data_IF_649192394294
#
_entry.id   IF_649192394294
#
_cell.length_a   1.000
_cell.length_b   1.000
_cell.length_c   1.000
_cell.angle_alpha   90.00
_cell.angle_beta   90.00
_cell.angle_gamma   90.00
#
_symmetry.space_group_name_H-M   'P 1'
#
loop_
_entity.id
_entity.type
_entity.pdbx_description
1 polymer ?
#
# COMPACT_ATOMS: atom_id res chain seq x y z
N UNK A 1 -59.11 18.52 -46.30
CA UNK A 1 -57.78 19.05 -45.06
C UNK A 1 -57.61 18.68 -43.68
N UNK A 2 -57.70 17.73 -43.35
CA UNK A 2 -58.07 17.38 -42.29
C UNK A 2 -56.23 17.21 -41.33
N UNK A 3 -56.63 18.03 -40.05
CA UNK A 3 -55.61 18.57 -39.12
C UNK A 3 -55.34 17.09 -38.52
N UNK A 4 -53.63 17.07 -38.70
CA UNK A 4 -52.79 16.17 -37.98
C UNK A 4 -52.81 16.19 -36.47
N UNK A 5 -53.08 15.43 -35.37
CA UNK A 5 -53.21 15.30 -33.86
C UNK A 5 -51.49 15.95 -33.47
N UNK A 6 -51.75 16.50 -32.45
CA UNK A 6 -50.03 17.56 -31.66
C UNK A 6 -49.70 16.29 -30.72
N UNK A 7 -48.37 15.95 -30.91
CA UNK A 7 -47.57 15.11 -30.59
C UNK A 7 -47.41 15.21 -28.99
N UNK A 8 -48.14 13.96 -28.16
CA UNK A 8 -48.15 13.45 -26.67
C UNK A 8 -47.09 14.09 -25.78
N UNK A 9 -47.33 14.64 -24.73
CA UNK A 9 -45.94 15.03 -24.34
C UNK A 9 -44.50 13.72 -24.03
N UNK A 10 -43.16 13.82 -23.54
CA UNK A 10 -42.41 13.16 -23.11
C UNK A 10 -42.51 12.37 -22.82
N UNK A 11 -43.44 12.11 -21.73
CA UNK A 11 -43.68 11.14 -20.47
C UNK A 11 -44.20 9.42 -21.22
N UNK A 12 -44.81 10.03 -22.55
CA UNK A 12 -45.70 8.31 -23.38
C UNK A 12 -44.91 7.71 -24.06
N UNK A 13 -43.89 8.16 -24.45
CA UNK A 13 -42.79 8.04 -25.38
C UNK A 13 -42.11 6.89 -24.60
N UNK A 14 -41.58 7.58 -23.48
CA UNK A 14 -40.87 6.42 -22.19
C UNK A 14 -41.40 5.04 -21.38
N UNK A 15 -42.67 5.51 -21.56
CA UNK A 15 -43.38 4.07 -21.02
C UNK A 15 -44.14 3.18 -22.03
N UNK A 16 -44.00 3.78 -23.37
CA UNK A 16 -44.29 2.79 -24.74
C UNK A 16 -42.96 2.12 -24.84
N UNK A 17 -41.90 2.60 -24.23
CA UNK A 17 -40.11 2.17 -24.24
C UNK A 17 -39.91 1.01 -23.90
N UNK A 18 -40.75 0.49 -22.53
CA UNK A 18 -40.32 0.09 -21.23
C UNK A 18 -41.09 -1.11 -21.30
N UNK A 19 -42.35 -1.74 -22.26
CA UNK A 19 -42.99 -1.99 -22.53
C UNK A 19 -42.59 -3.09 -23.61
N UNK A 20 -41.71 -3.07 -24.58
CA UNK A 20 -41.52 -3.22 -25.62
C UNK A 20 -40.66 -4.38 -25.82
N UNK A 21 -39.77 -4.10 -24.58
CA UNK A 21 -38.36 -5.12 -23.93
C UNK A 21 -38.37 -6.34 -23.17
N UNK A 22 -39.99 -6.42 -22.92
CA UNK A 22 -39.92 -7.36 -21.76
C UNK A 22 -39.16 -7.33 -20.61
N UNK A 23 -38.59 -6.64 -20.25
CA UNK A 23 -37.94 -6.35 -18.83
C UNK A 23 -38.94 -6.68 -17.61
N UNK A 24 -39.52 -7.91 -17.35
CA UNK A 24 -40.20 -8.00 -16.06
C UNK A 24 -39.14 -8.00 -14.96
N UNK A 25 -39.73 -6.70 -13.80
CA UNK A 25 -39.52 -5.93 -12.75
C UNK A 25 -38.54 -7.46 -11.95
N UNK A 26 -37.37 -7.51 -11.65
CA UNK A 26 -36.96 -8.11 -10.55
C UNK A 26 -37.51 -7.96 -9.23
N UNK A 27 -38.02 -9.02 -8.50
CA UNK A 27 -38.76 -8.74 -7.29
C UNK A 27 -37.84 -8.36 -5.68
N UNK A 28 -36.41 -7.98 -6.30
CA UNK A 28 -35.23 -7.21 -5.42
C UNK A 28 -35.41 -6.29 -5.11
N UNK A 29 -36.47 -5.83 -3.95
CA UNK A 29 -36.38 -4.00 -3.41
C UNK A 29 -35.11 -3.37 -3.84
N UNK A 30 -35.09 -2.31 -4.37
CA UNK A 30 -34.59 -1.38 -4.73
C UNK A 30 -33.30 -0.93 -3.72
N UNK A 31 -32.23 -1.45 -3.92
CA UNK A 31 -31.08 -1.53 -3.02
C UNK A 31 -30.84 -0.16 -3.40
N UNK A 32 -30.54 0.18 -1.59
CA UNK A 32 -30.08 1.56 -1.86
C UNK A 32 -28.88 1.82 -1.55
N UNK A 33 -28.46 2.73 -3.24
CA UNK A 33 -26.65 2.92 -3.32
C UNK A 33 -26.35 3.15 -1.84
N UNK A 34 -25.02 2.75 -1.50
CA UNK A 34 -24.03 2.99 -0.54
C UNK A 34 -24.03 4.64 -0.25
N UNK A 35 -24.19 5.33 0.64
CA UNK A 35 -24.15 6.71 0.86
C UNK A 35 -22.80 7.01 0.24
N UNK A 36 -21.99 8.37 -0.86
CA UNK A 36 -21.32 8.93 -1.14
C UNK A 36 -20.19 9.24 0.06
N UNK A 37 -19.32 9.22 -0.71
CA UNK A 37 -17.97 9.60 0.81
C UNK A 37 -17.84 10.99 0.47
N UNK A 38 -17.77 11.91 1.96
CA UNK A 38 -17.70 13.54 2.06
C UNK A 38 -16.53 13.92 1.59
N UNK A 39 -16.05 15.15 1.61
CA UNK A 39 -14.76 15.90 1.67
C UNK A 39 -13.71 15.29 1.86
N UNK A 40 -13.54 14.85 3.28
CA UNK A 40 -12.62 14.25 4.19
C UNK A 40 -12.78 12.87 4.23
N UNK A 41 -12.94 12.47 3.23
CA UNK A 41 -13.07 10.70 2.82
C UNK A 41 -11.84 10.26 2.65
N UNK A 42 -11.55 9.16 3.60
CA UNK A 42 -10.46 8.48 2.64
C UNK A 42 -10.76 7.08 3.01
N UNK A 43 -10.07 6.43 1.68
CA UNK A 43 -10.91 5.29 0.67
C UNK A 43 -9.30 4.38 1.47
N UNK A 44 -9.87 3.16 2.11
CA UNK A 44 -8.75 2.09 2.45
C UNK A 44 -8.46 1.30 1.74
N UNK A 45 -9.09 1.01 0.87
CA UNK A 45 -9.07 0.36 -0.77
C UNK A 45 -7.57 0.92 -1.65
N UNK A 46 -7.95 1.83 -2.27
CA UNK A 46 -6.77 2.87 -2.74
C UNK A 46 -6.12 4.21 -2.19
N UNK A 47 -5.85 4.39 -1.17
CA UNK A 47 -5.35 5.49 0.14
C UNK A 47 -5.58 6.56 -0.09
N UNK A 48 -6.91 6.64 -1.13
CA UNK A 48 -6.84 7.90 -1.20
C UNK A 48 -7.48 9.00 -0.53
N UNK A 49 -6.86 10.01 -0.18
CA UNK A 49 -7.62 10.86 1.22
C UNK A 49 -8.16 12.06 -0.11
N UNK A 50 -9.46 12.55 0.44
CA UNK A 50 -9.64 13.72 -0.09
C UNK A 50 -9.23 14.81 -0.58
N UNK A 51 -8.94 15.24 0.67
CA UNK A 51 -8.09 16.44 1.40
C UNK A 51 -7.18 16.33 0.47
N UNK A 52 -6.47 15.40 0.37
CA UNK A 52 -4.76 15.86 0.28
C UNK A 52 -4.87 15.80 -1.67
N UNK A 53 -5.94 15.10 -2.40
CA UNK A 53 -5.64 15.01 -3.82
C UNK A 53 -6.40 16.41 -4.39
N UNK A 54 -5.18 17.29 -4.67
CA UNK A 54 -5.21 18.42 -5.52
C UNK A 54 -5.82 18.40 -6.93
N UNK A 55 -6.75 19.07 -7.77
CA UNK A 55 -7.45 18.89 -8.65
C UNK A 55 -6.23 18.74 -10.14
N UNK A 56 -5.05 19.26 -9.72
CA UNK A 56 -3.84 18.70 -10.86
C UNK A 56 -3.64 17.24 -10.53
N UNK A 57 -3.70 16.77 -9.31
CA UNK A 57 -3.00 15.44 -9.60
C UNK A 57 -4.17 14.55 -9.64
N UNK A 58 -5.51 14.91 -9.01
CA UNK A 58 -6.52 13.82 -9.83
C UNK A 58 -6.68 14.00 -11.21
N UNK A 59 -6.52 14.95 -11.87
CA UNK A 59 -6.36 15.09 -13.94
C UNK A 59 -5.32 14.19 -13.90
N UNK A 60 -4.06 14.09 -13.37
CA UNK A 60 -2.84 13.26 -13.55
C UNK A 60 -3.54 11.46 -13.55
N UNK A 61 -4.50 11.55 -12.39
CA UNK A 61 -4.34 10.03 -12.65
C UNK A 61 -5.74 9.49 -13.52
N UNK A 62 -6.78 10.44 -13.63
CA UNK A 62 -7.83 10.55 -14.73
C UNK A 62 -7.07 9.81 -16.02
N UNK A 63 -5.88 10.83 -16.79
CA UNK A 63 -5.29 10.67 -17.58
C UNK A 63 -4.53 9.49 -17.77
N UNK A 64 -4.14 9.05 -16.81
CA UNK A 64 -3.69 7.70 -16.69
C UNK A 64 -4.01 6.41 -16.59
N UNK A 65 -5.21 6.38 -15.90
CA UNK A 65 -6.80 5.32 -16.19
C UNK A 65 -6.64 4.62 -17.48
N UNK A 66 -6.36 4.95 -18.49
CA UNK A 66 -6.70 3.78 -19.60
C UNK A 66 -4.88 3.09 -20.00
N UNK A 67 -4.41 3.99 -19.69
CA UNK A 67 -2.53 3.11 -19.67
C UNK A 67 -2.75 2.11 -18.32
N UNK A 68 -3.04 2.72 -17.34
CA UNK A 68 -3.45 1.16 -16.15
C UNK A 68 -4.39 -0.09 -16.29
N UNK A 69 -5.41 0.78 -16.99
CA UNK A 69 -6.06 -0.32 -17.14
C UNK A 69 -5.85 -1.29 -18.50
N UNK A 70 -5.00 -0.80 -19.51
CA UNK A 70 -4.16 -1.22 -20.63
C UNK A 70 -3.15 -2.58 -20.10
N UNK A 71 -2.29 -1.89 -18.74
CA UNK A 71 -1.20 -2.63 -18.03
C UNK A 71 -2.02 -3.57 -17.40
N UNK A 72 -2.92 -3.55 -16.58
CA UNK A 72 -3.78 -4.62 -16.24
C UNK A 72 -4.42 -5.79 -16.72
N UNK A 73 -5.08 -5.44 -18.02
CA UNK A 73 -5.53 -6.06 -18.71
C UNK A 73 -5.18 -6.90 -19.57
N UNK A 74 -3.21 -6.50 -20.09
CA UNK A 74 -2.20 -7.71 -20.03
C UNK A 74 -1.89 -8.98 -19.99
N UNK A 75 -2.19 -9.19 -18.61
CA UNK A 75 -1.82 -10.05 -18.03
C UNK A 75 -3.01 -10.93 -17.47
N UNK A 76 -4.30 -10.42 -17.61
CA UNK A 76 -5.35 -11.54 -18.19
C UNK A 76 -5.48 -12.44 -19.07
N UNK A 77 -5.88 -13.65 -18.81
CA UNK A 77 -5.84 -15.06 -20.27
C UNK A 77 -6.40 -14.42 -21.10
N UNK A 78 -6.60 -14.92 -22.36
CA UNK A 78 -6.90 -14.08 -23.51
C UNK A 78 -8.37 -14.38 -23.70
N UNK A 79 -8.81 -15.65 -23.21
CA UNK A 79 -10.52 -15.83 -23.20
C UNK A 79 -11.32 -14.99 -22.29
N UNK A 80 -10.71 -14.26 -21.42
CA UNK A 80 -11.82 -13.53 -20.38
C UNK A 80 -11.22 -12.17 -20.98
N UNK A 81 -10.66 -11.80 -21.63
CA UNK A 81 -10.24 -10.26 -22.40
C UNK A 81 -10.48 -9.86 -24.09
N UNK A 82 -11.90 -9.31 -23.81
CA UNK A 82 -12.68 -8.85 -24.94
C UNK A 82 -11.14 -7.68 -25.81
N UNK A 83 -10.43 -8.26 -26.49
CA UNK A 83 -9.65 -7.19 -27.19
C UNK A 83 -10.36 -6.37 -28.08
N UNK A 84 -9.73 -5.27 -28.03
CA UNK A 84 -10.55 -4.20 -29.28
C UNK A 84 -9.72 -5.23 -30.36
N UNK A 85 -10.94 -4.54 -31.35
CA UNK A 85 -10.50 -5.39 -32.86
C UNK A 85 -9.01 -4.37 -33.53
N UNK A 86 -8.91 -3.25 -33.80
CA UNK A 86 -7.84 -2.85 -34.21
C UNK A 86 -7.64 -1.25 -33.21
N UNK A 87 -6.18 -1.23 -33.21
CA UNK A 87 -5.52 0.31 -32.72
C UNK A 87 -5.72 1.65 -32.65
N UNK A 88 -6.69 1.84 -33.57
CA UNK A 88 -7.25 3.00 -34.08
C UNK A 88 -8.20 2.94 -33.62
N UNK A 89 -9.63 1.88 -33.40
CA UNK A 89 -10.72 2.30 -32.57
C UNK A 89 -10.80 2.65 -31.32
N UNK A 90 -11.05 4.10 -30.59
CA UNK A 90 -10.97 4.04 -29.41
C UNK A 90 -11.93 3.72 -28.50
N UNK A 91 -11.33 3.23 -27.10
CA UNK A 91 -12.32 2.55 -26.31
C UNK A 91 -12.58 3.65 -25.56
N UNK A 92 -14.39 3.61 -25.63
CA UNK A 92 -15.46 4.27 -24.75
C UNK A 92 -14.66 5.20 -23.76
N UNK A 93 -14.15 4.15 -23.07
CA UNK A 93 -13.29 4.78 -21.79
C UNK A 93 -11.96 5.59 -22.22
N UNK A 94 -11.08 5.59 -22.99
CA UNK A 94 -10.31 6.32 -23.48
C UNK A 94 -10.26 7.57 -24.08
N UNK A 95 -11.54 7.79 -24.66
CA UNK A 95 -12.04 8.83 -25.03
C UNK A 95 -12.80 9.74 -24.34
N UNK A 96 -13.76 9.12 -23.31
CA UNK A 96 -14.35 9.59 -22.23
C UNK A 96 -13.24 10.31 -20.95
N UNK A 97 -12.13 9.65 -20.62
CA UNK A 97 -11.23 9.87 -19.85
C UNK A 97 -10.20 11.16 -20.36
N UNK A 98 -9.80 11.02 -21.16
CA UNK A 98 -9.32 12.73 -22.17
C UNK A 98 -10.20 13.98 -22.37
N UNK A 99 -11.18 13.22 -22.63
CA UNK A 99 -12.63 14.35 -22.74
C UNK A 99 -12.51 15.03 -21.65
N UNK A 100 -13.48 14.10 -20.34
CA UNK A 100 -12.98 14.65 -19.18
C UNK A 100 -12.02 15.19 -18.50
N UNK A 101 -10.53 14.73 -18.62
CA UNK A 101 -9.42 15.33 -18.39
C UNK A 101 -9.50 16.58 -19.15
N UNK A 102 -9.52 16.94 -20.16
CA UNK A 102 -9.37 17.89 -20.80
C UNK A 102 -10.35 19.52 -20.66
N UNK A 103 -11.97 18.82 -20.71
CA UNK A 103 -13.26 20.05 -19.87
C UNK A 103 -12.57 20.21 -18.29
N UNK A 104 -11.84 19.11 -17.54
CA UNK A 104 -11.84 19.74 -16.29
C UNK A 104 -10.72 20.49 -15.89
N UNK A 105 -9.55 20.31 -17.05
CA UNK A 105 -8.42 20.98 -16.65
C UNK A 105 -9.02 22.93 -17.30
N UNK A 106 -9.83 22.68 -17.96
CA UNK A 106 -10.06 24.60 -18.28
C UNK A 106 -11.19 24.89 -17.18
N UNK A 107 -10.79 24.38 -15.87
CA UNK A 107 -11.93 24.94 -14.71
C UNK A 107 -10.92 25.44 -13.85
N UNK A 108 -11.40 26.85 -13.53
CA UNK A 108 -10.44 28.34 -13.03
C UNK A 108 -10.65 27.91 -11.48
N UNK A 109 -9.65 28.42 -10.67
CA UNK A 109 -9.28 28.41 -9.42
C UNK A 109 -10.87 28.67 -8.81
N UNK A 110 -11.14 29.55 -8.41
CA UNK A 110 -13.04 29.84 -8.26
C UNK A 110 -14.01 28.82 -8.31
N UNK A 111 -14.17 28.14 -9.80
CA UNK A 111 -15.16 27.45 -10.68
C UNK A 111 -14.84 26.26 -9.56
N UNK A 112 -13.80 25.54 -8.69
CA UNK A 112 -13.95 24.07 -8.10
C UNK A 112 -14.79 24.06 -7.01
N UNK A 113 -14.74 25.41 -6.28
CA UNK A 113 -16.05 25.48 -4.89
C UNK A 113 -17.63 25.74 -6.00
N UNK A 114 -17.68 25.77 -6.38
CA UNK A 114 -18.71 25.38 -7.34
C UNK A 114 -20.07 24.09 -7.53
N UNK A 115 -21.39 24.35 -6.74
CA UNK A 115 -21.63 23.14 -6.74
C UNK A 115 -22.53 22.51 -7.73
N UNK A 116 -22.60 21.50 -8.20
CA UNK A 116 -23.45 20.81 -8.77
C UNK A 116 -24.49 19.23 -8.23
N UNK A 117 -25.50 19.38 -8.90
CA UNK A 117 -26.63 18.63 -8.64
C UNK A 117 -26.24 17.35 -9.50
N UNK A 118 -25.96 16.65 -8.95
CA UNK A 118 -25.70 14.88 -9.25
C UNK A 118 -26.92 14.11 -9.25
N UNK A 119 -27.55 13.77 -8.25
CA UNK A 119 -28.91 13.57 -7.88
C UNK A 119 -30.12 14.24 -7.58
N UNK A 120 -31.07 14.19 -7.68
CA UNK A 120 -32.29 14.76 -6.41
C UNK A 120 -31.49 14.66 -4.47
N UNK A 121 -31.73 15.72 -4.63
CA UNK A 121 -31.45 15.99 -3.13
C UNK A 121 -29.52 16.17 -2.85
N UNK A 122 -28.79 15.44 -4.16
CA UNK A 122 -27.46 15.63 -3.61
C UNK A 122 -26.79 16.77 -4.62
N UNK A 123 -26.36 17.73 -3.35
CA UNK A 123 -25.20 18.68 -3.49
C UNK A 123 -23.53 18.43 -3.96
N UNK A 124 -22.62 18.37 -4.41
CA UNK A 124 -21.36 18.37 -4.32
C UNK A 124 -20.48 19.53 -5.14
N UNK A 125 -19.20 19.67 -4.43
CA UNK A 125 -18.64 20.23 -5.28
C UNK A 125 -18.20 19.99 -6.67
N UNK A 126 -17.35 20.81 -7.66
CA UNK A 126 -17.39 20.66 -8.84
C UNK A 126 -15.33 19.36 -8.11
N UNK A 127 -14.77 20.06 -7.27
CA UNK A 127 -13.85 19.41 -6.70
C UNK A 127 -13.73 17.88 -6.26
N UNK A 128 -14.96 17.84 -5.49
CA UNK A 128 -15.55 16.12 -5.32
C UNK A 128 -15.81 15.69 -6.18
N UNK A 129 -16.74 16.02 -7.46
CA UNK A 129 -16.95 15.00 -8.29
C UNK A 129 -15.78 14.60 -9.32
N UNK A 130 -14.65 15.60 -9.55
CA UNK A 130 -13.37 15.11 -10.00
C UNK A 130 -12.21 14.28 -9.21
N UNK A 131 -12.45 14.06 -7.87
CA UNK A 131 -11.96 13.15 -6.45
C UNK A 131 -12.52 11.78 -7.13
N UNK A 132 -13.78 11.73 -7.17
CA UNK A 132 -15.09 10.81 -7.33
C UNK A 132 -14.39 10.22 -8.67
N UNK A 133 -14.51 10.79 -9.65
CA UNK A 133 -13.96 9.90 -10.66
C UNK A 133 -12.89 9.35 -11.19
N UNK A 134 -12.17 10.41 -10.03
CA UNK A 134 -10.61 9.34 -9.99
C UNK A 134 -10.53 8.29 -9.41
N UNK A 135 -10.86 8.42 -8.21
CA UNK A 135 -10.93 7.28 -6.68
C UNK A 135 -11.76 6.09 -7.57
N UNK A 136 -13.01 6.24 -8.04
CA UNK A 136 -13.57 5.15 -9.22
C UNK A 136 -12.89 4.59 -9.97
N UNK A 137 -12.17 5.38 -10.84
CA UNK A 137 -11.32 4.85 -11.53
C UNK A 137 -10.11 4.42 -11.07
N UNK A 138 -9.71 4.10 -10.25
CA UNK A 138 -8.91 3.09 -9.25
C UNK A 138 -9.24 1.94 -8.50
N UNK A 139 -10.36 2.24 -8.35
CA UNK A 139 -11.60 1.29 -7.68
C UNK A 139 -11.75 -0.28 -8.82
N UNK A 140 -12.22 0.37 -10.06
CA UNK A 140 -12.27 -0.55 -11.33
C UNK A 140 -10.78 -1.09 -11.69
N UNK A 141 -9.47 -0.07 -11.59
CA UNK A 141 -8.26 -0.93 -11.91
C UNK A 141 -8.16 -2.44 -11.05
N UNK A 142 -8.80 -1.95 -9.61
CA UNK A 142 -8.52 -3.40 -8.45
C UNK A 142 -9.28 -4.44 -9.12
N UNK A 143 -10.93 -4.27 -9.50
CA UNK A 143 -11.38 -5.52 -9.43
C UNK A 143 -10.90 -6.26 -10.84
N UNK A 144 -10.29 -5.13 -11.64
CA UNK A 144 -9.75 -5.69 -13.40
C UNK A 144 -8.73 -6.76 -13.13
N UNK A 145 -8.11 -6.67 -11.60
CA UNK A 145 -7.05 -7.80 -11.42
C UNK A 145 -7.29 -8.38 -10.86
N UNK A 146 -8.26 -8.73 -9.90
CA UNK A 146 -8.77 -9.37 -8.90
C UNK A 146 -8.40 -11.07 -9.12
N UNK A 147 -8.10 -11.64 -10.30
CA UNK A 147 -8.06 -12.85 -10.62
C UNK A 147 -7.26 -13.89 -10.84
N UNK A 148 -5.74 -13.02 -11.11
CA UNK A 148 -4.36 -14.13 -11.28
C UNK A 148 -2.80 -13.79 -11.20
N UNK A 149 -2.57 -12.85 -10.85
CA UNK A 149 -0.94 -12.66 -10.59
C UNK A 149 -0.38 -11.03 -10.00
N UNK A 150 -1.74 -10.75 -8.98
CA UNK A 150 -1.71 -9.68 -7.83
C UNK A 150 -0.61 -9.61 -6.83
N UNK A 151 -0.36 -10.65 -6.43
CA UNK A 151 0.21 -10.42 -4.99
C UNK A 151 1.89 -10.15 -5.17
N UNK A 152 2.04 -8.94 -4.33
CA UNK A 152 3.20 -8.34 -3.64
C UNK A 152 4.12 -9.27 -2.08
N UNK A 153 5.25 -8.86 -2.45
CA UNK A 153 6.14 -9.28 -0.78
C UNK A 153 7.01 -8.18 -0.41
N UNK A 154 6.58 -7.61 0.82
CA UNK A 154 6.95 -6.63 1.26
C UNK A 154 7.97 -6.61 2.40
N UNK A 155 9.24 -6.39 2.78
CA UNK A 155 9.99 -6.56 3.25
C UNK A 155 10.44 -5.25 3.96
N UNK A 156 10.70 -5.63 5.66
CA UNK A 156 11.53 -4.63 6.54
C UNK A 156 13.08 -5.19 6.28
N UNK A 157 14.02 -4.46 6.89
CA UNK A 157 15.55 -4.56 6.53
C UNK A 157 16.26 -4.87 7.85
N UNK A 158 16.19 -3.69 8.48
CA UNK A 158 17.01 -4.64 9.84
C UNK A 158 16.26 -5.65 10.67
N UNK A 159 17.35 -6.30 10.85
CA UNK A 159 16.79 -7.94 11.08
C UNK A 159 15.69 -8.90 10.51
N UNK A 160 15.33 -8.37 9.25
CA UNK A 160 15.08 -8.85 8.29
C UNK A 160 15.61 -9.48 6.78
N UNK A 161 16.48 -8.42 6.11
CA UNK A 161 17.48 -8.61 4.88
C UNK A 161 18.63 -8.21 5.30
N UNK A 162 19.11 -7.50 6.93
CA UNK A 162 20.34 -6.72 7.19
C UNK A 162 20.10 -7.43 8.44
N UNK A 163 21.50 -8.23 8.89
CA UNK A 163 22.11 -8.50 10.10
C UNK A 163 22.38 -7.19 10.61
N UNK A 164 21.45 -6.56 11.47
CA UNK A 164 21.94 -4.72 12.40
C UNK A 164 21.88 -5.34 13.81
N UNK A 165 21.60 -6.76 14.63
CA UNK A 165 21.67 -6.79 16.13
C UNK A 165 23.53 -7.14 16.06
N UNK A 166 24.27 -7.43 15.49
CA UNK A 166 25.38 -7.12 15.80
C UNK A 166 26.22 -5.54 15.79
N UNK A 167 25.63 -5.01 14.79
CA UNK A 167 26.29 -3.51 14.31
C UNK A 167 25.38 -2.76 16.06
N UNK A 168 24.09 -3.05 16.22
CA UNK A 168 23.99 -2.12 17.21
C UNK A 168 24.50 -2.47 18.78
N UNK A 169 24.68 -3.88 18.70
CA UNK A 169 25.98 -4.62 19.90
C UNK A 169 26.66 -3.19 20.38
N UNK A 170 27.47 -3.81 19.23
CA UNK A 170 29.03 -2.75 19.13
C UNK A 170 28.92 -1.32 19.07
N UNK A 171 27.36 -0.56 19.13
CA UNK A 171 27.66 0.83 18.72
C UNK A 171 27.44 0.97 19.88
N UNK A 172 25.79 0.15 20.68
CA UNK A 172 25.39 0.79 22.00
C UNK A 172 26.64 0.53 23.48
N UNK A 173 27.21 -0.43 23.22
CA UNK A 173 28.58 -1.05 24.24
C UNK A 173 29.60 0.20 24.07
N UNK A 174 30.07 0.54 22.66
CA UNK A 174 30.89 2.08 22.68
C UNK A 174 30.13 3.02 22.96
N UNK A 175 29.02 2.80 22.70
CA UNK A 175 28.75 4.51 23.72
C UNK A 175 28.50 4.35 25.34
N UNK A 176 28.11 3.38 25.90
CA UNK A 176 28.65 2.54 27.07
C UNK A 176 29.32 3.30 27.45
N UNK A 177 30.95 1.97 26.95
CA UNK A 177 32.30 2.82 27.27
C UNK A 177 32.25 4.40 27.24
N UNK A 178 31.83 4.76 26.55
CA UNK A 178 32.31 6.43 26.40
C UNK A 178 31.59 7.19 27.24
N UNK A 179 30.70 6.71 28.02
CA UNK A 179 29.80 6.80 29.52
C UNK A 179 30.29 6.55 30.76
N UNK A 180 31.08 5.92 30.62
CA UNK A 180 31.52 4.98 31.64
C UNK A 180 30.40 4.23 32.23
N UNK A 181 29.80 3.48 31.42
CA UNK A 181 28.23 2.49 31.90
C UNK A 181 28.47 1.32 31.24
N UNK A 182 27.84 0.52 32.45
CA UNK A 182 28.09 -0.99 32.05
C UNK A 182 27.06 -1.38 30.45
N UNK A 183 28.55 -1.88 29.73
CA UNK A 183 27.40 -2.18 28.26
C UNK A 183 26.55 -2.90 28.08
N UNK A 184 26.68 -3.94 29.03
CA UNK A 184 25.71 -5.24 29.01
C UNK A 184 24.08 -4.78 30.11
N UNK A 185 23.97 -3.76 30.71
CA UNK A 185 22.97 -3.11 31.51
C UNK A 185 22.76 -2.26 30.79
N UNK A 186 23.04 -1.48 29.53
CA UNK A 186 22.87 -0.71 28.61
C UNK A 186 22.05 -1.46 27.62
N UNK A 187 22.74 -2.68 27.34
CA UNK A 187 22.40 -3.35 26.01
C UNK A 187 20.67 -3.87 26.26
N UNK A 188 20.61 -4.45 28.34
CA UNK A 188 19.46 -4.91 28.65
C UNK A 188 18.18 -3.97 28.45
N UNK A 189 18.07 -2.64 28.27
CA UNK A 189 17.81 -1.55 28.60
C UNK A 189 17.21 -1.03 27.05
N UNK A 190 17.77 -1.53 26.05
CA UNK A 190 17.63 -1.31 24.40
C UNK A 190 15.99 -2.20 23.77
N UNK A 191 15.86 -3.27 24.42
CA UNK A 191 14.82 -4.35 23.97
C UNK A 191 13.70 -3.38 23.85
N UNK A 192 12.66 -3.45 22.81
CA UNK A 192 11.62 -2.85 22.45
C UNK A 192 11.52 -0.77 22.87
N UNK A 193 12.67 -0.67 23.07
CA UNK A 193 12.78 0.65 23.94
C UNK A 193 13.26 1.93 22.88
N UNK A 194 12.36 3.03 22.78
CA UNK A 194 12.96 4.39 22.28
C UNK A 194 14.66 4.71 22.11
N UNK A 195 15.66 4.47 21.49
CA UNK A 195 17.11 4.68 22.04
C UNK A 195 17.10 5.81 23.19
N UNK A 196 16.03 7.14 22.74
CA UNK A 196 15.70 8.26 23.84
C UNK A 196 15.67 7.60 25.05
N UNK A 197 14.92 6.78 25.33
CA UNK A 197 14.14 6.44 26.49
C UNK A 197 15.03 5.71 26.91
N UNK A 198 15.51 4.60 26.70
CA UNK A 198 16.94 3.54 26.93
C UNK A 198 18.13 4.76 27.60
N UNK A 199 18.67 5.49 26.79
CA UNK A 199 19.07 6.74 27.75
C UNK A 199 18.49 7.20 28.86
N UNK A 200 17.71 7.32 28.32
CA UNK A 200 17.04 8.53 29.97
C UNK A 200 16.76 7.27 31.27
N UNK A 201 16.68 6.35 30.62
CA UNK A 201 16.56 4.80 31.94
C UNK A 201 18.03 4.92 32.64
N UNK A 202 19.04 4.94 31.71
CA UNK A 202 20.33 4.13 32.29
C UNK A 202 21.05 5.80 32.40
N UNK A 203 20.65 6.58 31.97
CA UNK A 203 21.97 7.76 32.18
C UNK A 203 20.98 8.97 32.15
N UNK A 204 19.92 9.17 33.04
CA UNK A 204 18.98 10.32 33.38
C UNK A 204 19.90 11.51 33.38
N UNK A 205 20.75 11.48 34.00
CA UNK A 205 21.37 12.69 34.40
C UNK A 205 22.23 13.69 32.67
N UNK A 206 22.14 12.82 31.49
CA UNK A 206 22.63 13.31 29.91
C UNK A 206 21.53 13.52 29.65
N UNK A 207 21.67 14.53 28.86
CA UNK A 207 20.73 15.01 27.94
C UNK A 207 20.52 13.93 26.57
N UNK A 208 19.48 13.37 26.60
CA UNK A 208 18.80 12.14 25.41
C UNK A 208 19.28 12.42 24.31
N UNK A 209 18.70 13.69 24.33
CA UNK A 209 18.69 13.85 22.46
C UNK A 209 19.94 13.95 22.07
N UNK A 210 21.10 14.92 22.68
CA UNK A 210 22.42 15.04 22.46
C UNK A 210 23.29 13.93 22.36
N UNK A 211 23.02 12.75 22.97
CA UNK A 211 23.45 11.35 23.33
C UNK A 211 22.97 11.19 22.26
N UNK A 212 21.99 10.63 21.43
CA UNK A 212 21.01 10.10 20.95
C UNK A 212 22.18 10.21 18.99
N UNK A 213 22.27 11.71 18.77
CA UNK A 213 23.25 12.48 18.15
C UNK A 213 24.19 11.66 17.96
N UNK A 214 25.16 11.34 19.31
CA UNK A 214 26.24 10.66 19.24
C UNK A 214 26.54 9.41 19.09
N UNK A 215 25.00 8.24 19.11
CA UNK A 215 24.81 7.35 18.72
C UNK A 215 24.68 7.09 17.23
N UNK A 216 23.88 7.74 16.94
CA UNK A 216 23.85 8.32 15.22
C UNK A 216 25.14 8.23 14.51
N UNK A 217 25.40 9.32 15.10
CA UNK A 217 27.34 9.28 14.47
C UNK A 217 28.20 8.07 14.29
N UNK A 218 28.16 7.77 15.83
CA UNK A 218 28.84 6.06 15.81
C UNK A 218 28.36 5.33 14.71
N UNK A 219 26.95 5.40 14.42
CA UNK A 219 26.04 4.56 13.42
C UNK A 219 26.46 4.63 11.89
N UNK A 220 26.31 6.01 11.83
CA UNK A 220 26.98 7.03 10.40
C UNK A 220 28.50 6.15 9.93
N UNK A 221 29.24 5.98 11.14
CA UNK A 221 30.56 5.57 10.75
C UNK A 221 31.18 3.71 10.96
N UNK A 222 30.01 3.08 11.12
CA UNK A 222 29.96 1.71 11.73
C UNK A 222 30.47 1.22 10.23
N UNK A 223 30.68 1.62 8.74
CA UNK A 223 30.98 0.89 7.57
C UNK A 223 30.15 -0.09 6.98
N UNK A 224 30.84 -1.23 6.83
CA UNK A 224 30.50 -2.70 6.48
C UNK A 224 30.16 -3.75 7.75
N UNK A 225 29.61 -2.80 9.07
CA UNK A 225 29.39 -3.23 10.24
C UNK A 225 27.95 -3.93 10.36
N UNK A 226 27.39 -3.77 9.02
CA UNK A 226 25.97 -3.78 8.76
C UNK A 226 25.51 -5.35 7.33
N UNK A 227 25.94 -6.60 8.28
CA UNK A 227 26.33 -7.38 7.07
C UNK A 227 24.69 -7.55 6.71
N UNK A 228 24.32 -8.41 5.38
CA UNK A 228 22.74 -9.30 4.83
C UNK A 228 23.41 -10.59 5.38
N UNK A 229 21.71 -10.73 5.94
CA UNK A 229 21.30 -12.28 5.74
C UNK A 229 21.78 -13.51 5.22
N UNK A 230 22.52 -14.24 5.15
CA UNK A 230 23.27 -14.96 3.79
C UNK A 230 22.07 -15.72 3.15
N UNK A 231 20.70 -15.86 3.91
CA UNK A 231 19.76 -16.23 2.54
C UNK A 231 18.94 -15.22 1.83
N UNK A 232 19.37 -14.24 2.41
CA UNK A 232 18.86 -12.75 1.79
C UNK A 232 18.07 -12.97 0.10
N UNK A 233 19.88 -13.12 -0.47
CA UNK A 233 19.39 -12.91 -1.90
C UNK A 233 19.27 -14.03 -2.35
N UNK A 234 18.63 -15.35 -1.80
CA UNK A 234 18.37 -16.43 -2.35
C UNK A 234 16.85 -16.39 -2.42
N UNK A 235 16.21 -15.87 -1.19
CA UNK A 235 14.82 -15.29 -0.73
C UNK A 235 14.77 -14.21 -1.97
N UNK A 236 15.37 -13.29 -1.87
CA UNK A 236 14.74 -12.10 -3.10
C UNK A 236 15.32 -12.55 -4.62
N UNK A 237 16.47 -13.51 -5.36
CA UNK A 237 15.58 -14.42 -6.03
C UNK A 237 14.34 -14.73 -6.92
N UNK A 238 13.89 -15.09 -5.75
CA UNK A 238 12.63 -15.95 -6.16
C UNK A 238 11.47 -15.02 -6.58
N UNK A 239 11.65 -13.39 -5.89
CA UNK A 239 10.90 -12.54 -6.45
C UNK A 239 11.25 -11.63 -7.79
N UNK A 240 12.26 -12.46 -8.53
CA UNK A 240 12.77 -11.76 -9.87
C UNK A 240 11.30 -11.74 -10.96
N UNK A 241 10.68 -10.99 -11.51
CA UNK A 241 9.85 -10.71 -12.04
C UNK A 241 8.49 -10.53 -11.22
N UNK A 242 8.70 -10.51 -10.13
CA UNK A 242 7.46 -10.54 -9.02
C UNK A 242 7.25 -8.64 -8.62
N UNK A 243 6.12 -8.55 -8.13
CA UNK A 243 6.22 -7.52 -7.19
C UNK A 243 6.58 -7.11 -5.93
N UNK A 244 7.51 -6.59 -5.67
CA UNK A 244 8.19 -6.33 -4.29
C UNK A 244 8.88 -5.46 -3.49
N UNK A 245 8.89 -5.30 -2.63
CA UNK A 245 9.51 -3.82 -1.57
C UNK A 245 9.86 -4.04 -0.74
N UNK A 246 10.34 -2.57 -0.75
CA UNK A 246 10.81 -2.45 1.07
C UNK A 246 10.49 -1.08 2.16
N UNK A 247 10.18 -1.73 3.17
CA UNK A 247 9.36 -0.57 4.10
C UNK A 247 10.06 -0.54 5.19
N UNK A 248 10.41 0.46 5.63
CA UNK A 248 12.09 0.55 6.61
C UNK A 248 11.70 2.03 7.65
N UNK A 249 12.44 1.47 8.63
CA UNK A 249 12.46 3.13 9.55
C UNK A 249 13.95 3.86 9.22
N UNK A 250 14.93 3.16 8.53
CA UNK A 250 16.00 3.71 8.04
C UNK A 250 15.67 4.85 6.89
N UNK A 251 16.84 5.21 6.36
CA UNK A 251 16.68 6.24 5.51
C UNK A 251 17.26 5.91 3.98
N UNK A 252 17.13 6.11 2.94
CA UNK A 252 17.24 5.31 1.55
C UNK A 252 18.65 5.29 0.87
N UNK A 253 19.66 6.39 1.44
CA UNK A 253 20.68 6.19 0.79
C UNK A 253 21.53 5.22 1.57
N UNK A 254 21.68 5.33 3.17
CA UNK A 254 21.76 4.08 4.37
C UNK A 254 21.56 2.94 3.99
N UNK A 255 19.98 2.43 3.36
CA UNK A 255 19.40 1.20 2.99
C UNK A 255 20.56 0.34 1.98
N UNK A 256 19.73 1.47 0.73
CA UNK A 256 20.81 1.11 -0.32
C UNK A 256 22.28 0.42 -0.17
N UNK A 257 23.04 1.57 0.44
CA UNK A 257 24.54 1.83 0.59
C UNK A 257 24.68 -0.11 1.45
N UNK A 258 23.95 -0.51 2.50
CA UNK A 258 24.28 -1.97 3.36
C UNK A 258 23.85 -2.90 1.95
N UNK A 259 22.58 -2.76 1.67
CA UNK A 259 21.56 -3.95 0.74
C UNK A 259 22.99 -4.12 -0.63
N UNK A 260 23.73 -2.97 -0.91
CA UNK A 260 24.51 -2.80 -2.27
C UNK A 260 25.71 -3.48 -1.82
N UNK A 261 26.38 -3.74 -0.33
CA UNK A 261 27.67 -3.26 0.26
C UNK A 261 27.48 -5.51 0.25
N UNK A 262 25.94 -5.79 0.64
CA UNK A 262 25.64 -6.96 0.86
C UNK A 262 25.50 -8.09 -0.42
N UNK A 263 25.93 -7.20 -1.49
CA UNK A 263 25.55 -8.00 -3.09
C UNK A 263 24.22 -8.05 -3.34
N UNK A 264 22.98 -7.70 -2.80
CA UNK A 264 21.34 -7.34 -2.61
C UNK A 264 20.97 -6.18 -4.10
N UNK A 265 20.34 -6.74 -4.59
CA UNK A 265 19.63 -5.86 -5.61
C UNK A 265 18.82 -4.71 -5.03
N UNK A 266 18.94 -3.57 -5.98
CA UNK A 266 18.20 -2.22 -5.24
C UNK A 266 16.87 -2.63 -5.12
N UNK A 267 15.70 -2.45 -4.43
CA UNK A 267 14.34 -2.98 -4.08
C UNK A 267 13.58 -1.95 -5.61
N UNK A 268 12.89 -2.37 -6.05
CA UNK A 268 11.93 -1.59 -6.93
C UNK A 268 11.21 -0.20 -6.52
N UNK A 269 10.61 -1.21 -5.22
CA UNK A 269 9.84 -0.35 -4.54
C UNK A 269 10.72 0.34 -2.79
N UNK A 270 10.81 1.41 -2.81
CA UNK A 270 11.31 1.29 -1.39
C UNK A 270 11.02 2.51 -0.63
N UNK A 271 9.60 2.18 0.71
CA UNK A 271 9.35 3.34 1.74
C UNK A 271 10.15 3.66 3.11
N UNK A 272 11.04 4.76 3.16
CA UNK A 272 11.75 4.96 4.34
C UNK A 272 10.73 5.84 5.01
N UNK A 273 11.32 6.21 6.21
CA UNK A 273 11.36 7.02 7.32
C UNK A 273 10.96 8.90 6.57
N UNK A 274 11.21 9.20 5.23
CA UNK A 274 11.17 10.32 5.34
C UNK A 274 9.60 10.22 4.23
N UNK A 275 9.51 9.51 4.04
CA UNK A 275 8.45 9.28 2.85
C UNK A 275 7.14 9.44 3.58
N UNK A 276 6.83 9.15 4.57
CA UNK A 276 5.60 8.65 6.06
C UNK A 276 5.49 9.71 6.70
N UNK A 277 4.25 10.68 7.43
CA UNK A 277 4.15 11.29 8.74
C UNK A 277 4.18 10.79 9.67
N UNK A 278 3.82 9.16 9.77
CA UNK A 278 3.85 8.54 11.35
C UNK A 278 4.78 6.81 10.84
N UNK A 279 5.89 6.78 11.28
CA UNK A 279 6.25 5.44 11.12
C UNK A 279 5.77 4.45 11.80
N UNK A 280 6.55 3.15 11.86
CA UNK A 280 5.62 1.90 12.57
C UNK A 280 5.70 2.18 14.07
N UNK A 281 5.03 1.89 14.76
CA UNK A 281 3.21 0.59 14.03
C UNK A 281 2.08 1.48 13.16
N UNK A 282 2.39 2.58 12.73
CA UNK A 282 1.61 3.39 11.99
C UNK A 282 1.27 2.92 10.41
N UNK A 283 -0.03 2.21 9.65
CA UNK A 283 0.45 0.96 8.81
C UNK A 283 0.86 2.35 7.46
N UNK A 284 0.87 3.75 7.66
CA UNK A 284 1.27 4.46 6.74
C UNK A 284 2.50 3.72 5.49
N UNK A 285 3.35 3.43 5.93
CA UNK A 285 4.77 2.86 5.11
C UNK A 285 4.25 1.58 4.33
N UNK A 286 3.73 0.49 4.83
CA UNK A 286 2.75 -0.43 4.54
C UNK A 286 2.05 0.07 3.35
N UNK A 287 0.90 0.65 3.60
CA UNK A 287 -0.11 1.23 2.38
C UNK A 287 0.57 1.46 1.70
N UNK A 288 1.59 3.15 1.72
CA UNK A 288 2.17 3.62 0.56
C UNK A 288 3.23 2.82 -0.32
N UNK A 289 3.69 1.52 -0.11
CA UNK A 289 4.83 0.86 -0.61
C UNK A 289 3.48 -0.09 -1.34
N UNK A 290 2.34 -0.77 -1.51
CA UNK A 290 1.34 -1.27 -1.74
C UNK A 290 0.76 -0.31 -2.69
N UNK A 291 0.37 0.73 -2.81
CA UNK A 291 0.07 1.78 -3.76
C UNK A 291 1.18 1.23 -4.50
N UNK A 292 2.31 2.06 -4.27
CA UNK A 292 3.37 2.24 -5.16
C UNK A 292 3.70 1.08 -6.12
N UNK A 293 3.29 -0.23 -5.75
CA UNK A 293 3.63 -1.27 -6.61
C UNK A 293 2.04 -1.84 -7.65
N UNK A 294 1.07 -1.01 -7.17
CA UNK A 294 -0.23 -1.20 -7.58
C UNK A 294 -0.77 -2.45 -7.12
N UNK A 295 -0.29 -2.52 -6.01
CA UNK A 295 -1.71 -4.01 -4.85
C UNK A 295 -2.29 -3.35 -4.23
N UNK A 296 -3.59 -4.11 -3.80
CA UNK A 296 -4.32 -3.84 -2.66
C UNK A 296 -3.31 -4.21 -1.54
N UNK A 297 -3.79 -3.68 -0.35
CA UNK A 297 -2.64 -4.50 1.13
C UNK A 297 -3.77 -5.65 1.50
N UNK A 298 -4.40 -6.49 0.79
CA UNK A 298 -5.30 -8.24 1.10
C UNK A 298 -3.83 -8.83 0.04
N UNK A 299 -3.95 -7.94 -0.80
CA UNK A 299 -2.62 -8.91 -1.97
C UNK A 299 -1.15 -8.95 -1.22
N UNK A 300 -0.49 -8.01 -0.41
CA UNK A 300 0.52 -8.02 0.33
C UNK A 300 1.01 -9.14 1.47
N UNK A 301 2.09 -9.49 1.24
CA UNK A 301 2.81 -10.50 2.37
C UNK A 301 3.64 -9.66 3.22
N UNK A 302 3.82 -9.78 3.90
CA UNK A 302 4.77 -8.70 4.32
C UNK A 302 6.01 -9.79 5.34
N UNK A 303 7.18 -9.78 5.23
CA UNK A 303 8.16 -10.20 6.04
C UNK A 303 8.57 -8.88 7.31
N UNK A 304 8.42 -9.49 8.19
CA UNK A 304 8.71 -8.55 9.43
C UNK A 304 9.88 -9.21 10.69
N UNK A 305 9.93 -8.63 11.31
CA UNK A 305 11.07 -8.89 12.73
C UNK A 305 10.39 -8.41 14.14
N UNK A 306 9.95 -7.13 14.23
CA UNK A 306 9.78 -6.16 15.20
C UNK A 306 8.35 -6.26 15.55
N UNK A 307 7.52 -6.27 16.74
CA UNK A 307 7.02 -6.34 16.93
C UNK A 307 5.27 -4.89 15.95
N UNK A 308 6.14 -3.86 16.33
CA UNK A 308 5.79 -2.48 15.87
C UNK A 308 5.76 -2.63 14.53
N UNK A 309 6.16 -3.13 13.66
CA UNK A 309 6.32 -3.82 12.11
C UNK A 309 5.15 -4.70 11.97
N UNK A 310 4.90 -5.80 12.83
CA UNK A 310 3.79 -6.57 12.58
C UNK A 310 2.51 -6.19 13.05
N UNK A 311 2.68 -5.22 13.75
CA UNK A 311 1.69 -4.29 14.43
C UNK A 311 0.71 -3.04 12.66
N UNK A 312 1.98 -2.47 12.54
CA UNK A 312 1.73 -2.03 11.35
C UNK A 312 1.07 -2.68 9.80
N UNK A 313 1.84 -3.68 9.56
CA UNK A 313 1.55 -4.84 8.62
C UNK A 313 -0.34 -5.45 8.58
N UNK A 314 -0.43 -6.12 10.11
CA UNK A 314 -1.77 -6.33 10.35
C UNK A 314 -2.70 -4.68 10.86
N UNK A 315 -2.86 -3.62 10.73
CA UNK A 315 -3.72 -2.70 10.64
C UNK A 315 -3.80 -2.43 9.29
N UNK A 316 -2.89 -2.73 8.44
CA UNK A 316 -2.68 -2.34 6.73
C UNK A 316 -3.79 -3.51 6.60
N UNK A 317 -4.17 -4.28 7.07
CA UNK A 317 -4.71 -5.20 6.47
C UNK A 317 -3.97 -6.30 5.06
N UNK A 318 -2.65 -6.78 5.78
CA UNK A 318 -1.73 -7.39 4.75
C UNK A 318 -1.31 -8.36 6.05
N UNK A 319 -1.24 -9.64 5.06
CA UNK A 319 -0.38 -10.97 4.75
C UNK A 319 0.41 -10.75 6.22
N UNK A 320 1.21 -11.04 7.54
CA UNK A 320 2.28 -11.14 7.66
C UNK A 320 3.31 -12.12 8.53
N UNK A 321 4.44 -12.25 8.19
CA UNK A 321 5.25 -13.62 8.43
C UNK A 321 6.37 -12.72 9.25
N UNK A 322 6.07 -13.28 10.21
CA UNK A 322 7.47 -12.45 11.43
C UNK A 322 8.71 -13.39 11.70
N UNK A 323 9.80 -13.22 11.14
CA UNK A 323 11.10 -13.85 11.54
C UNK A 323 11.64 -13.80 13.10
N UNK A 324 12.20 -14.89 13.28
CA UNK A 324 12.15 -14.49 14.64
C UNK A 324 13.80 -14.55 15.19
N UNK A 325 14.32 -13.54 14.13
CA UNK A 325 15.51 -12.79 14.34
C UNK A 325 16.13 -11.79 15.73
N UNK A 326 15.12 -11.16 15.87
CA UNK A 326 15.83 -9.87 16.99
C UNK A 326 14.56 -10.02 18.20
N UNK A 327 13.58 -10.22 17.92
CA UNK A 327 12.24 -10.56 19.31
C UNK A 327 12.10 -12.08 19.73
N UNK A 328 11.64 -12.22 20.94
CA UNK A 328 10.85 -13.58 21.02
C UNK A 328 9.56 -13.73 20.74
N UNK A 329 9.43 -14.86 20.98
CA UNK A 329 7.74 -15.74 20.07
C UNK A 329 6.61 -14.96 20.52
N UNK A 330 6.61 -14.42 21.85
CA UNK A 330 5.58 -14.04 21.97
C UNK A 330 5.40 -12.06 22.02
N UNK A 331 6.45 -11.51 21.87
CA UNK A 331 6.34 -10.13 21.42
C UNK A 331 6.01 -10.32 19.83
N UNK A 332 5.73 -11.68 18.87
CA UNK A 332 5.55 -11.48 17.75
C UNK A 332 4.14 -12.16 17.18
N UNK A 333 3.61 -12.47 18.57
CA UNK A 333 2.25 -12.87 18.60
C UNK A 333 0.81 -12.04 17.67
N UNK A 334 1.12 -11.36 17.03
CA UNK A 334 0.36 -10.56 16.19
C UNK A 334 0.31 -11.25 14.56
N UNK A 335 1.49 -11.88 14.37
CA UNK A 335 1.69 -12.24 13.14
C UNK A 335 0.79 -13.24 12.56
N UNK A 336 0.47 -13.60 11.55
CA UNK A 336 0.15 -15.05 10.83
C UNK A 336 1.19 -15.82 10.80
N UNK A 337 2.01 -15.92 10.38
CA UNK A 337 3.08 -16.97 10.92
C UNK A 337 4.41 -16.22 11.39
N UNK A 338 5.08 -17.41 12.09
CA UNK A 338 6.05 -17.27 12.49
C UNK A 338 7.02 -18.10 12.35
N UNK A 339 8.52 -17.69 12.21
CA UNK A 339 9.16 -18.34 11.07
C UNK A 339 10.97 -18.03 12.27
N UNK A 340 11.76 -19.26 12.28
CA UNK A 340 13.48 -18.36 12.91
C UNK A 340 14.13 -18.13 11.97
N UNK A 341 14.06 -18.55 10.40
CA UNK A 341 14.91 -18.10 9.52
C UNK A 341 14.14 -17.29 8.45
N UNK A 342 14.96 -16.40 7.83
CA UNK A 342 15.10 -15.80 6.38
C UNK A 342 14.07 -17.05 5.60
N UNK A 343 15.15 -18.01 5.37
CA UNK A 343 14.95 -18.95 4.52
C UNK A 343 13.43 -20.00 4.68
N UNK A 344 13.07 -19.93 6.24
CA UNK A 344 11.57 -20.38 6.43
C UNK A 344 10.95 -19.71 5.82
N UNK A 345 10.61 -18.57 5.21
CA UNK A 345 10.17 -17.66 4.62
C UNK A 345 9.75 -18.48 3.16
N UNK A 346 10.50 -18.88 2.48
CA UNK A 346 10.40 -19.50 1.29
C UNK A 346 8.71 -19.83 0.43
N UNK A 347 8.58 -21.26 1.85
CA UNK A 347 7.54 -21.83 1.46
C UNK A 347 6.35 -20.72 1.20
N UNK A 348 5.54 -19.65 2.25
CA UNK A 348 5.08 -19.03 2.15
C UNK A 348 4.97 -18.30 1.16
N UNK A 349 6.51 -17.24 1.15
CA UNK A 349 6.52 -16.76 -0.20
C UNK A 349 6.00 -17.60 -1.34
N UNK A 350 6.59 -18.46 -1.38
CA UNK A 350 5.58 -19.38 -2.43
C UNK A 350 4.87 -19.53 -3.28
N UNK A 351 3.54 -20.27 -1.63
CA UNK A 351 2.86 -20.67 -1.71
C UNK A 351 1.83 -19.41 -2.01
N UNK A 352 1.97 -17.86 -1.41
CA UNK A 352 1.49 -16.50 -1.58
C UNK A 352 1.47 -16.29 -3.11
N UNK A 353 2.22 -16.42 -3.94
CA UNK A 353 2.61 -15.79 -4.69
C UNK A 353 1.98 -17.09 -6.00
N UNK A 354 2.29 -18.34 -5.87
CA UNK A 354 0.73 -19.29 -6.39
C UNK A 354 -0.12 -19.24 -6.19
N UNK A 355 -0.76 -18.23 -5.24
CA UNK A 355 -2.33 -18.18 -4.86
C UNK A 355 -2.59 -19.78 -3.86
N UNK A 356 -1.80 -20.47 -3.75
CA UNK A 356 -1.91 -21.50 -2.82
C UNK A 356 -2.64 -21.42 -1.35
N UNK A 357 -2.56 -20.09 -0.75
CA UNK A 357 -2.58 -20.05 0.79
C UNK A 357 -4.25 -20.38 1.16
N UNK A 358 -4.42 -21.56 1.26
CA UNK A 358 -5.46 -21.92 2.32
C UNK A 358 -5.12 -22.14 3.31
N UNK A 359 -5.54 -21.47 4.12
CA UNK A 359 -5.73 -21.59 5.61
C UNK A 359 -5.56 -22.67 6.09
N UNK A 360 -4.06 -23.46 6.48
CA UNK A 360 -4.26 -24.40 7.64
C UNK A 360 -5.34 -25.10 8.60
N UNK A 361 -6.29 -25.48 7.99
CA UNK A 361 -7.74 -25.59 8.17
C UNK A 361 -7.77 -25.35 10.26
N UNK A 362 -9.24 -24.91 10.40
CA UNK A 362 -9.71 -25.47 12.02
C UNK A 362 -10.20 -26.58 11.34
N UNK A 363 -9.42 -28.02 12.40
CA UNK A 363 -10.01 -29.08 12.22
C UNK A 363 -10.59 -29.26 13.66
N UNK A 364 -11.87 -28.69 13.24
CA UNK A 364 -13.10 -29.24 14.00
C UNK A 364 -13.30 -31.00 14.02
N UNK A 365 -13.24 -31.39 14.97
CA UNK A 365 -13.07 -32.48 15.12
C UNK A 365 -14.43 -33.03 15.19
N UNK A 366 -15.14 -34.10 14.71
CA UNK A 366 -16.56 -34.62 14.76
C UNK A 366 -15.31 -36.19 15.47
#
# INVERSE_FOLDING_TARGET
>A
MRRLPLPGTTRDLAEQAATAVGLLPSPRGVMALPPLPEEDHFCESCALRYGDLTPSAALGLIRGHPGRYRRRLQHLPVDVVRRRPASGVWSDLERNADRFAALTSEISEPQWSRTAVRLPGERRTVRWMVRQVAHEGLHHLHDIGAGANDKAVLFDVDGVLVDSYPAYRRIWSRWADHRNLDPDLVWSHTHGRRPVDTIQAVAPQLDAAAEYSLIREFMANEGDGFPVYPDAAAVLRLLQNRRWGVVTSGRTPTVLQRLRAGGLPDPPVLVDSSQVRRGKPDPEGYLRAAQLLDVTAPDCLVIEDAPAGVQAARTAGMTVVAVRTTHLDDELAGAHHRVDTLSDTVPLITGWLEGNTREPGNRTTR
#
